data_IF_511297744052
#
_entry.id   IF_511297744052
#
_cell.length_a   1.000
_cell.length_b   1.000
_cell.length_c   1.000
_cell.angle_alpha   90.00
_cell.angle_beta   90.00
_cell.angle_gamma   90.00
#
_symmetry.space_group_name_H-M   'P 1'
#
loop_
_entity.id
_entity.type
_entity.pdbx_description
1 polymer ?
#
# COMPACT_ATOMS: atom_id res chain seq x y z
N UNK A 1 16.92 -1.16 -14.85
CA UNK A 1 16.64 -2.54 -14.23
C UNK A 1 16.85 -2.26 -12.95
N UNK A 2 16.21 -3.34 -12.20
CA UNK A 2 15.90 -3.20 -10.75
C UNK A 2 16.81 -3.98 -9.96
N UNK A 3 17.39 -5.07 -10.69
CA UNK A 3 18.50 -5.39 -10.50
C UNK A 3 17.44 -7.02 -10.46
N UNK A 4 18.46 -8.31 -9.83
CA UNK A 4 17.28 -9.99 -9.47
C UNK A 4 18.00 -9.61 -8.14
N UNK A 5 17.18 -10.62 -7.50
CA UNK A 5 16.96 -10.56 -6.22
C UNK A 5 18.43 -10.71 -4.86
N UNK A 6 18.77 -11.94 -5.94
CA UNK A 6 19.94 -12.60 -5.40
C UNK A 6 21.14 -11.87 -5.55
N UNK A 7 21.05 -10.53 -6.30
CA UNK A 7 22.22 -9.70 -6.21
C UNK A 7 22.07 -8.49 -5.65
N UNK A 8 21.00 -8.20 -5.18
CA UNK A 8 20.89 -7.02 -3.54
C UNK A 8 21.70 -7.45 -2.20
N UNK A 9 22.62 -6.66 -1.79
CA UNK A 9 23.52 -7.18 -0.96
C UNK A 9 22.78 -6.17 0.08
N UNK A 10 22.04 -5.39 0.32
CA UNK A 10 21.69 -5.10 1.26
C UNK A 10 19.80 -4.50 1.04
N UNK A 11 19.29 -4.45 2.30
CA UNK A 11 18.20 -4.08 2.60
C UNK A 11 17.60 -2.38 1.78
N UNK A 12 18.80 -1.93 1.94
CA UNK A 12 18.23 -0.41 1.70
C UNK A 12 18.22 -1.05 -0.56
N UNK A 13 18.97 -1.19 -0.66
CA UNK A 13 19.23 -1.66 -2.69
C UNK A 13 17.64 -2.38 -2.60
N UNK A 14 17.26 -3.44 -2.25
CA UNK A 14 16.06 -3.81 -2.31
C UNK A 14 14.68 -2.89 -2.40
N UNK A 15 14.71 -1.54 -1.18
CA UNK A 15 13.49 -1.16 -0.76
C UNK A 15 13.68 0.24 -2.32
N UNK A 16 15.22 0.64 -2.86
CA UNK A 16 15.33 1.28 -3.85
C UNK A 16 14.56 0.42 -5.05
N UNK A 17 14.84 -0.84 -5.50
CA UNK A 17 14.70 -1.47 -6.46
C UNK A 17 12.57 -0.91 -5.83
N UNK A 18 12.27 -1.59 -4.97
CA UNK A 18 10.73 -1.88 -5.03
C UNK A 18 10.36 -0.37 -5.25
N UNK A 19 11.00 1.35 -4.57
CA UNK A 19 10.54 2.58 -5.17
C UNK A 19 10.54 2.60 -6.65
N UNK A 20 11.84 2.36 -7.68
CA UNK A 20 11.82 2.46 -9.02
C UNK A 20 10.41 1.46 -9.75
N UNK A 21 10.22 0.20 -9.02
CA UNK A 21 9.06 -0.44 -9.77
C UNK A 21 7.84 0.33 -9.18
N UNK A 22 7.59 0.50 -8.08
CA UNK A 22 6.63 1.56 -7.73
C UNK A 22 6.14 2.59 -9.09
N UNK A 23 7.53 3.99 -8.67
CA UNK A 23 7.36 4.88 -9.77
C UNK A 23 6.83 4.40 -11.12
N UNK A 24 7.49 3.48 -11.51
CA UNK A 24 7.29 3.00 -12.84
C UNK A 24 5.21 2.51 -13.07
N UNK A 25 4.82 1.84 -12.43
CA UNK A 25 3.79 1.53 -12.41
C UNK A 25 2.66 2.98 -12.18
N UNK A 26 3.16 4.00 -11.52
CA UNK A 26 2.35 4.84 -11.24
C UNK A 26 2.32 6.07 -11.99
N UNK A 27 3.54 5.95 -12.55
CA UNK A 27 3.44 6.82 -14.41
C UNK A 27 2.26 6.26 -14.95
N UNK A 28 2.53 4.59 -15.49
CA UNK A 28 1.68 4.02 -16.29
C UNK A 28 -0.03 4.84 -16.20
N UNK A 29 -0.29 4.01 -14.69
CA UNK A 29 -1.86 4.53 -14.10
C UNK A 29 -2.25 5.64 -14.48
N UNK A 30 -1.26 6.95 -13.75
CA UNK A 30 -1.58 8.36 -13.98
C UNK A 30 -2.34 8.90 -15.67
N UNK A 31 -0.75 8.24 -16.54
CA UNK A 31 -1.09 8.36 -18.14
C UNK A 31 -2.40 7.67 -19.00
N UNK A 32 -2.48 6.45 -18.05
CA UNK A 32 -4.04 6.22 -18.69
C UNK A 32 -5.06 6.87 -17.74
N UNK A 33 -4.66 7.26 -16.56
CA UNK A 33 -6.41 7.77 -15.50
C UNK A 33 -6.55 9.33 -16.65
N UNK A 34 -5.20 9.85 -16.88
CA UNK A 34 -5.00 11.29 -17.57
C UNK A 34 -6.00 10.75 -19.14
N UNK A 35 -5.97 10.14 -19.46
CA UNK A 35 -6.40 9.72 -21.10
C UNK A 35 -7.93 9.55 -20.73
N UNK A 36 -8.40 8.99 -19.63
CA UNK A 36 -9.33 8.50 -19.31
C UNK A 36 -10.05 10.01 -19.35
N UNK A 37 -9.48 10.82 -18.36
CA UNK A 37 -10.01 12.09 -17.61
C UNK A 37 -10.50 12.85 -19.07
N UNK A 38 -9.36 12.89 -20.15
CA UNK A 38 -9.31 13.91 -21.28
C UNK A 38 -10.53 12.85 -22.33
N UNK A 39 -10.74 11.87 -22.14
CA UNK A 39 -12.37 11.28 -23.21
C UNK A 39 -13.53 11.60 -21.91
N UNK A 40 -13.22 12.21 -20.76
CA UNK A 40 -14.66 12.38 -20.02
C UNK A 40 -15.07 14.00 -20.20
N UNK A 41 -13.76 14.68 -20.19
CA UNK A 41 -13.91 16.03 -20.80
C UNK A 41 -14.53 16.72 -21.80
N UNK A 42 -14.17 15.61 -23.20
CA UNK A 42 -14.62 16.09 -24.54
C UNK A 42 -15.95 15.37 -24.26
N UNK A 43 -16.12 13.89 -24.27
CA UNK A 43 -17.22 13.00 -24.28
C UNK A 43 -18.40 13.28 -23.30
N UNK A 44 -18.54 13.69 -22.51
CA UNK A 44 -19.23 13.00 -20.85
C UNK A 44 -19.40 14.48 -20.74
N UNK A 45 -19.81 15.83 -20.70
CA UNK A 45 -19.94 16.91 -20.37
C UNK A 45 -21.38 16.29 -19.15
N UNK A 46 -21.55 16.72 -17.63
CA UNK A 46 -22.37 16.18 -17.21
C UNK A 46 -23.53 17.92 -16.47
N UNK A 47 -23.76 18.31 -17.79
CA UNK A 47 -24.62 19.44 -17.27
C UNK A 47 -25.09 20.11 -16.30
N UNK A 48 -26.43 18.77 -15.51
CA UNK A 48 -27.10 18.61 -14.74
C UNK A 48 -26.11 18.97 -12.94
N UNK A 49 -25.06 18.15 -13.18
CA UNK A 49 -24.45 18.24 -11.65
C UNK A 49 -23.53 18.81 -11.41
N UNK A 50 -23.39 20.07 -13.08
CA UNK A 50 -22.54 21.31 -12.94
C UNK A 50 -23.62 22.56 -12.37
N UNK A 51 -24.84 22.38 -12.88
CA UNK A 51 -25.64 23.36 -11.97
C UNK A 51 -25.66 23.14 -10.96
N UNK A 52 -25.34 22.16 -10.15
CA UNK A 52 -25.16 22.15 -8.58
C UNK A 52 -24.59 21.96 -7.82
N UNK A 53 -23.37 22.35 -8.68
CA UNK A 53 -22.03 22.14 -8.07
C UNK A 53 -21.30 23.75 -7.91
N UNK A 54 -20.82 24.23 -6.78
CA UNK A 54 -20.48 25.20 -6.42
C UNK A 54 -19.09 25.72 -8.03
N UNK A 55 -19.21 26.90 -7.91
CA UNK A 55 -18.55 27.65 -8.97
C UNK A 55 -18.37 27.02 -10.49
N UNK A 56 -18.88 26.15 -10.83
CA UNK A 56 -19.00 25.18 -12.11
C UNK A 56 -19.79 26.44 -12.90
N UNK A 57 -21.01 26.86 -12.73
CA UNK A 57 -21.66 28.21 -13.52
C UNK A 57 -21.26 29.62 -13.72
N UNK A 58 -20.31 29.54 -12.21
CA UNK A 58 -19.42 30.81 -12.08
C UNK A 58 -18.35 30.68 -13.16
N UNK A 59 -18.00 29.99 -13.32
CA UNK A 59 -16.71 29.60 -14.18
C UNK A 59 -17.22 29.24 -15.49
N UNK A 60 -17.92 29.04 -15.74
CA UNK A 60 -18.55 28.96 -17.04
C UNK A 60 -18.13 27.11 -18.08
N UNK A 61 -17.75 25.96 -16.67
CA UNK A 61 -17.32 25.04 -17.39
C UNK A 61 -17.71 24.04 -16.27
N UNK A 62 -17.96 22.47 -17.54
CA UNK A 62 -18.53 21.46 -16.96
C UNK A 62 -17.49 21.01 -15.77
N UNK A 63 -18.40 20.46 -14.99
CA UNK A 63 -17.82 19.54 -13.71
C UNK A 63 -16.62 18.98 -14.40
N UNK A 64 -17.21 18.09 -15.25
CA UNK A 64 -15.73 16.96 -15.68
C UNK A 64 -14.78 17.64 -16.46
N UNK A 65 -14.99 19.18 -16.85
CA UNK A 65 -13.90 19.88 -17.14
C UNK A 65 -13.57 20.78 -16.53
N UNK A 66 -13.46 20.78 -15.20
CA UNK A 66 -12.80 21.12 -13.97
C UNK A 66 -13.59 22.48 -13.03
N UNK A 67 -15.19 22.57 -13.73
CA UNK A 67 -15.40 23.53 -13.02
C UNK A 67 -15.51 24.08 -11.70
N UNK A 68 -15.70 22.77 -10.89
CA UNK A 68 -15.51 23.28 -9.62
C UNK A 68 -14.96 23.53 -8.83
N UNK A 69 -15.29 23.86 -7.76
CA UNK A 69 -14.26 24.40 -6.48
C UNK A 69 -12.35 23.74 -6.19
N UNK A 70 -12.98 22.89 -6.14
CA UNK A 70 -12.06 21.90 -5.80
C UNK A 70 -12.22 20.49 -6.83
N UNK A 71 -10.80 20.50 -7.35
CA UNK A 71 -10.36 19.15 -8.06
C UNK A 71 -9.31 18.32 -7.24
N UNK A 72 -9.76 16.86 -7.15
CA UNK A 72 -8.97 16.26 -6.83
C UNK A 72 -9.14 14.88 -7.57
N UNK A 73 -7.95 14.06 -7.83
CA UNK A 73 -7.89 12.60 -8.18
C UNK A 73 -7.51 11.70 -7.29
N UNK A 74 -7.71 10.29 -7.36
CA UNK A 74 -7.26 9.67 -5.88
C UNK A 74 -6.86 8.07 -6.83
N UNK A 75 -5.73 7.87 -6.61
CA UNK A 75 -5.16 6.17 -6.86
C UNK A 75 -5.04 5.44 -5.53
N UNK A 76 -6.07 4.50 -5.44
CA UNK A 76 -6.21 3.41 -4.21
C UNK A 76 -5.35 2.71 -3.84
N UNK A 77 -4.38 2.71 -3.12
CA UNK A 77 -3.74 1.58 -2.13
C UNK A 77 -4.01 0.57 -1.72
N UNK A 78 -3.81 -0.30 -1.99
CA UNK A 78 -4.67 -1.88 -1.94
C UNK A 78 -3.52 -2.84 -0.93
N UNK A 79 -3.37 -3.44 -0.37
CA UNK A 79 -2.79 -4.97 0.71
C UNK A 79 -1.41 -4.18 1.02
N UNK A 80 -2.27 -3.31 1.63
CA UNK A 80 -0.85 -2.29 2.60
C UNK A 80 -0.28 -3.10 3.94
N UNK A 81 -1.09 -3.89 4.87
CA UNK A 81 -0.47 -4.80 5.24
C UNK A 81 0.20 -6.53 4.74
N UNK A 82 -0.06 -6.83 3.80
CA UNK A 82 0.57 -7.91 3.22
C UNK A 82 2.18 -7.31 2.50
N UNK A 83 2.15 -6.71 2.24
CA UNK A 83 3.39 -5.90 1.92
C UNK A 83 4.33 -5.09 2.44
N UNK A 84 3.78 -5.05 3.94
CA UNK A 84 4.36 -4.55 5.03
C UNK A 84 5.08 -6.12 5.67
N UNK A 85 4.15 -6.95 5.97
CA UNK A 85 5.00 -8.29 6.35
C UNK A 85 5.77 -8.98 5.43
N UNK A 86 5.54 -8.62 4.09
CA UNK A 86 6.31 -9.20 3.00
C UNK A 86 7.86 -8.77 3.26
N UNK A 87 8.05 -6.96 3.33
CA UNK A 87 9.22 -6.49 3.90
C UNK A 87 9.71 -6.66 4.71
N UNK A 88 8.85 -6.75 5.71
CA UNK A 88 9.44 -7.00 7.17
C UNK A 88 10.30 -8.87 6.83
N UNK A 89 9.69 -9.76 6.19
CA UNK A 89 10.34 -10.75 5.94
C UNK A 89 11.39 -10.83 5.07
N UNK A 90 11.37 -10.44 4.60
CA UNK A 90 12.79 -9.93 3.12
C UNK A 90 14.00 -9.34 4.50
N UNK A 91 13.44 -8.44 5.00
CA UNK A 91 14.69 -7.30 5.63
C UNK A 91 15.34 -8.31 6.60
N UNK A 92 14.36 -8.75 7.60
CA UNK A 92 14.79 -9.95 8.73
C UNK A 92 15.38 -11.32 8.26
N UNK A 93 15.00 -12.16 7.02
CA UNK A 93 15.56 -13.13 7.07
C UNK A 93 16.62 -13.64 5.77
N UNK A 94 16.82 -12.54 4.62
CA UNK A 94 17.56 -12.32 3.54
C UNK A 94 18.59 -11.28 3.74
N UNK A 95 18.10 -10.36 4.59
CA UNK A 95 19.42 -9.13 5.20
C UNK A 95 20.07 -9.21 6.31
N UNK A 96 19.09 -9.42 7.24
CA UNK A 96 19.39 -9.34 8.81
C UNK A 96 20.17 -10.53 9.29
N UNK A 97 19.27 -11.91 9.40
CA UNK A 97 19.72 -13.20 9.63
C UNK A 97 20.13 -13.88 8.19
N UNK A 98 19.54 -13.80 7.44
CA UNK A 98 20.43 -14.22 6.22
C UNK A 98 20.28 -15.92 6.10
N UNK A 99 19.40 -16.22 6.63
CA UNK A 99 18.67 -17.87 7.59
C UNK A 99 17.18 -18.32 6.32
N UNK A 100 17.71 -17.49 5.28
CA UNK A 100 16.64 -18.00 3.71
C UNK A 100 17.43 -17.66 2.67
N UNK A 101 18.01 -18.91 1.64
CA UNK A 101 18.70 -18.55 0.43
C UNK A 101 17.27 -17.35 -0.37
N UNK A 102 18.19 -16.43 -0.96
CA UNK A 102 17.24 -15.50 -1.96
C UNK A 102 16.65 -16.41 -3.29
N UNK A 103 17.91 -17.26 -3.77
CA UNK A 103 17.33 -17.89 -5.02
C UNK A 103 16.28 -18.94 -4.29
N UNK A 104 16.72 -19.98 -3.02
CA UNK A 104 15.45 -20.70 -2.45
C UNK A 104 14.43 -20.13 -2.40
N UNK A 105 14.26 -18.78 -1.91
CA UNK A 105 12.98 -18.02 -1.44
C UNK A 105 12.11 -18.02 -3.02
N UNK A 106 13.02 -17.25 -3.70
CA UNK A 106 12.08 -17.02 -5.24
C UNK A 106 11.81 -18.14 -5.92
N UNK A 107 12.10 -19.30 -5.62
CA UNK A 107 11.60 -20.74 -6.17
C UNK A 107 10.64 -21.02 -5.87
N UNK A 108 10.54 -21.00 -3.86
CA UNK A 108 9.52 -21.21 -3.55
C UNK A 108 8.68 -20.64 -3.33
N UNK A 109 8.32 -19.12 -3.64
CA UNK A 109 6.82 -18.62 -4.02
C UNK A 109 6.91 -19.07 -5.50
N UNK A 110 7.68 -18.93 -6.51
CA UNK A 110 7.19 -19.69 -7.73
C UNK A 110 6.32 -20.28 -7.75
N UNK A 111 6.84 -21.52 -7.04
CA UNK A 111 6.08 -23.00 -6.87
C UNK A 111 4.98 -23.05 -5.44
N UNK A 112 4.55 -22.13 -5.25
CA UNK A 112 3.31 -21.84 -4.56
C UNK A 112 3.95 -22.42 -2.84
N UNK A 113 4.69 -22.02 -2.73
CA UNK A 113 5.31 -22.70 -1.15
C UNK A 113 5.30 -23.99 -1.08
N UNK A 114 5.00 -24.86 -1.99
CA UNK A 114 4.55 -26.30 -1.99
C UNK A 114 5.96 -27.20 -1.89
N UNK A 115 5.45 -27.82 -0.49
CA UNK A 115 6.87 -28.93 -0.13
C UNK A 115 8.04 -27.98 0.74
N UNK A 116 7.44 -26.99 0.86
CA UNK A 116 8.34 -25.68 1.63
C UNK A 116 7.92 -25.27 2.71
N UNK A 117 7.29 -26.33 3.77
CA UNK A 117 6.73 -26.06 4.72
C UNK A 117 7.63 -25.45 5.82
N UNK A 118 9.07 -25.56 5.84
CA UNK A 118 10.16 -24.75 7.04
C UNK A 118 10.49 -23.56 6.72
N UNK A 119 10.13 -23.60 5.09
CA UNK A 119 9.99 -21.93 4.57
C UNK A 119 9.55 -21.03 5.13
N UNK A 120 8.12 -21.60 4.67
CA UNK A 120 6.68 -20.99 5.46
C UNK A 120 6.36 -21.14 6.44
N UNK A 121 6.92 -21.87 7.39
CA UNK A 121 6.91 -21.56 8.93
C UNK A 121 7.55 -20.10 9.35
N UNK A 122 8.73 -20.05 8.85
CA UNK A 122 9.84 -18.95 9.52
C UNK A 122 9.04 -17.79 8.58
N UNK A 123 8.26 -17.82 7.58
CA UNK A 123 7.67 -17.24 7.19
C UNK A 123 6.57 -16.31 8.34
N UNK A 124 5.59 -17.03 8.63
CA UNK A 124 4.43 -17.07 8.98
C UNK A 124 4.62 -16.82 10.50
N UNK A 125 5.67 -17.36 10.93
CA UNK A 125 5.56 -17.82 12.36
C UNK A 125 7.34 -17.01 13.66
N UNK A 126 7.71 -17.23 12.60
CA UNK A 126 8.96 -16.72 13.04
C UNK A 126 9.48 -14.67 12.36
N UNK A 127 8.10 -14.10 11.73
CA UNK A 127 8.68 -12.90 11.53
C UNK A 127 7.88 -12.13 12.15
N UNK A 128 8.39 -10.95 12.43
CA UNK A 128 7.05 -9.85 13.27
C UNK A 128 6.13 -9.78 12.33
N UNK A 129 4.85 -9.07 12.76
CA UNK A 129 3.69 -8.79 11.96
C UNK A 129 2.90 -7.74 12.17
N UNK A 130 2.60 -6.58 11.37
CA UNK A 130 1.83 -5.54 11.36
C UNK A 130 0.54 -5.79 12.07
N UNK A 131 0.13 -4.76 13.23
CA UNK A 131 -0.85 -4.97 13.81
C UNK A 131 -0.54 -5.46 15.17
N UNK A 132 0.63 -5.49 15.68
CA UNK A 132 0.90 -5.78 16.98
C UNK A 132 1.58 -4.76 17.96
N UNK A 133 1.85 -3.38 17.33
CA UNK A 133 2.36 -2.65 18.73
C UNK A 133 3.77 -2.68 17.98
N UNK A 134 4.51 -3.66 17.23
CA UNK A 134 5.64 -3.86 16.92
C UNK A 134 6.60 -2.75 15.71
N UNK A 135 7.11 -2.43 16.44
CA UNK A 135 8.20 -1.10 15.40
C UNK A 135 8.79 -1.91 14.71
N UNK A 136 9.29 -3.08 14.33
CA UNK A 136 9.89 -3.38 13.45
C UNK A 136 9.32 -3.84 12.20
N UNK A 137 7.79 -4.14 12.32
CA UNK A 137 6.85 -4.26 11.19
C UNK A 137 6.34 -3.01 10.86
N UNK A 138 6.07 -1.97 11.65
CA UNK A 138 5.33 -0.89 11.48
C UNK A 138 6.07 0.39 10.84
N UNK A 139 7.68 -0.35 10.87
CA UNK A 139 8.33 1.02 10.82
C UNK A 139 7.87 0.44 8.63
N UNK A 140 7.83 -0.73 8.54
CA UNK A 140 7.72 -1.14 7.00
C UNK A 140 6.06 -0.44 6.32
N UNK A 141 5.20 -0.08 7.26
CA UNK A 141 4.04 0.04 7.05
C UNK A 141 4.40 1.80 6.73
N UNK A 142 4.61 2.69 7.73
CA UNK A 142 5.15 3.65 7.48
C UNK A 142 6.09 3.81 6.16
N UNK A 143 7.31 2.94 5.86
CA UNK A 143 7.77 3.38 4.29
C UNK A 143 6.95 3.13 3.12
N UNK A 144 6.21 2.35 3.28
CA UNK A 144 5.87 1.86 2.37
C UNK A 144 4.63 3.07 1.94
N UNK A 145 4.32 3.52 3.30
CA UNK A 145 2.59 4.55 2.50
C UNK A 145 3.67 5.96 2.08
N UNK A 146 4.43 6.30 2.52
CA UNK A 146 5.32 7.36 2.48
C UNK A 146 6.23 6.94 0.46
N UNK A 147 6.58 6.49 0.56
CA UNK A 147 7.37 6.05 -0.84
C UNK A 147 5.44 6.06 -1.96
N UNK A 148 4.92 5.09 -1.37
CA UNK A 148 3.33 5.80 -2.49
C UNK A 148 2.94 6.97 -2.80
N UNK A 149 3.20 7.31 -1.57
CA UNK A 149 2.74 8.91 -1.06
C UNK A 149 3.36 10.00 -2.05
N UNK A 150 4.77 9.95 -1.63
CA UNK A 150 5.55 10.14 -2.67
C UNK A 150 5.66 10.23 -4.04
N UNK A 151 5.51 8.93 -4.65
CA UNK A 151 5.59 9.11 -6.45
C UNK A 151 4.41 9.74 -6.86
N UNK A 152 3.39 10.01 -6.05
CA UNK A 152 2.00 10.43 -6.23
C UNK A 152 2.32 11.37 -6.27
N UNK A 153 2.52 12.30 -5.51
CA UNK A 153 2.39 13.86 -4.43
C UNK A 153 3.12 14.83 -5.77
N UNK A 154 2.16 15.75 -6.00
CA UNK A 154 2.61 16.26 -6.79
C UNK A 154 1.82 16.22 -8.64
N UNK A 155 2.07 15.23 -8.96
CA UNK A 155 1.00 15.22 -9.95
C UNK A 155 -0.75 15.72 -10.18
N UNK A 156 -0.74 16.15 -11.47
CA UNK A 156 -1.60 17.63 -12.05
C UNK A 156 -2.25 16.49 -13.11
N UNK A 157 -3.73 16.20 -13.23
CA UNK A 157 -4.35 15.81 -14.26
C UNK A 157 -4.55 16.87 -14.98
N UNK A 158 -4.70 16.41 -16.47
CA UNK A 158 -5.60 17.55 -17.06
C UNK A 158 -6.55 18.11 -17.46
N UNK A 159 -7.49 17.79 -16.20
CA UNK A 159 -8.80 18.83 -15.84
C UNK A 159 -8.24 19.96 -14.99
N UNK A 160 -6.55 20.01 -14.19
CA UNK A 160 -6.23 20.93 -12.86
C UNK A 160 -7.24 20.09 -11.76
N UNK A 161 -6.64 18.88 -11.87
CA UNK A 161 -7.02 17.93 -10.29
C UNK A 161 -5.70 17.79 -9.56
N UNK A 162 -5.05 17.97 -8.02
CA UNK A 162 -4.36 17.29 -7.78
C UNK A 162 -4.30 16.05 -7.25
N UNK A 163 -3.70 14.93 -7.87
CA UNK A 163 -3.58 13.71 -7.46
C UNK A 163 -3.43 13.57 -5.79
N UNK A 164 -3.96 12.30 -5.61
CA UNK A 164 -3.83 12.19 -3.68
C UNK A 164 -3.73 10.44 -3.64
N UNK A 165 -3.68 9.96 -2.33
CA UNK A 165 -3.63 8.73 -2.59
C UNK A 165 -5.06 8.54 -1.64
N UNK A 166 -5.58 7.25 -1.63
CA UNK A 166 -6.29 6.84 -0.11
C UNK A 166 -6.05 5.38 -0.13
N UNK A 167 -5.93 4.68 0.97
CA UNK A 167 -6.26 3.39 1.04
C UNK A 167 -7.84 2.69 1.64
N UNK A 168 -8.42 2.53 0.46
CA UNK A 168 -9.29 1.66 0.54
C UNK A 168 -9.68 0.13 -0.66
N UNK A 169 -9.99 -0.84 -1.00
CA UNK A 169 -9.96 -2.15 -1.11
C UNK A 169 -11.09 -2.14 -1.98
N UNK A 170 -12.37 -1.80 -1.32
CA UNK A 170 -13.77 -2.24 -1.68
C UNK A 170 -13.88 -3.48 -1.81
N UNK A 171 -13.76 -3.96 -2.76
CA UNK A 171 -13.82 -6.03 -3.10
C UNK A 171 -12.45 -6.36 -3.81
N UNK A 172 -11.66 -5.35 -4.27
CA UNK A 172 -10.87 -5.80 -5.14
C UNK A 172 -9.27 -6.21 -4.37
N UNK A 173 -9.38 -6.27 -3.14
CA UNK A 173 -8.50 -6.95 -2.19
C UNK A 173 -8.10 -8.88 -2.66
N UNK A 174 -9.70 -9.08 -2.77
CA UNK A 174 -10.34 -10.50 -3.46
C UNK A 174 -9.65 -10.85 -5.01
N UNK A 175 -9.71 -10.02 -5.58
CA UNK A 175 -9.19 -9.95 -7.43
C UNK A 175 -7.76 -10.00 -6.86
N UNK A 176 -7.22 -8.96 -6.48
CA UNK A 176 -5.32 -8.73 -6.29
C UNK A 176 -5.06 -10.36 -6.31
N UNK A 177 -5.52 -10.66 -4.89
CA UNK A 177 -5.30 -11.70 -4.71
C UNK A 177 -4.83 -13.09 -4.88
N UNK A 178 -6.41 -13.39 -5.98
CA UNK A 178 -6.17 -14.18 -7.00
C UNK A 178 -5.52 -14.17 -7.93
N UNK A 179 -5.26 -13.29 -8.74
CA UNK A 179 -3.93 -12.58 -9.68
C UNK A 179 -2.56 -13.18 -8.91
N UNK A 180 -1.99 -12.90 -7.74
CA UNK A 180 -0.83 -12.79 -7.21
C UNK A 180 -0.41 -13.92 -6.57
N UNK A 181 0.63 -14.25 -7.24
CA UNK A 181 1.57 -15.32 -6.77
C UNK A 181 1.79 -14.99 -5.33
N UNK A 182 2.21 -16.25 -4.46
CA UNK A 182 2.76 -16.56 -3.20
C UNK A 182 3.70 -15.20 -3.20
N UNK A 183 3.18 -14.43 -1.64
CA UNK A 183 4.39 -13.48 -0.80
C UNK A 183 5.28 -13.99 0.04
N UNK A 184 6.23 -13.04 0.57
CA UNK A 184 7.11 -13.39 1.38
C UNK A 184 6.51 -13.15 3.13
N UNK A 185 5.34 -12.42 2.85
CA UNK A 185 4.95 -12.86 3.88
C UNK A 185 4.00 -14.22 4.62
N UNK A 186 4.58 -15.15 3.74
CA UNK A 186 4.07 -16.53 3.91
C UNK A 186 2.22 -17.09 3.40
N UNK A 187 2.05 -16.28 2.61
CA UNK A 187 0.74 -16.43 1.62
C UNK A 187 0.40 -16.93 0.69
N UNK A 188 -0.22 -17.58 0.44
CA UNK A 188 0.07 -18.89 -0.98
C UNK A 188 -0.79 -17.60 -2.26
N UNK A 189 -0.35 -18.30 -3.22
CA UNK A 189 -0.46 -17.97 -4.41
C UNK A 189 -2.07 -17.64 -4.77
N UNK A 190 -2.81 -17.10 -5.06
CA UNK A 190 -4.63 -16.68 -5.51
C UNK A 190 -5.42 -16.71 -3.79
N UNK A 191 -4.47 -16.73 -2.80
CA UNK A 191 -5.04 -16.53 -1.17
C UNK A 191 -5.65 -14.65 -1.63
N UNK A 192 -6.16 -14.24 -0.34
CA UNK A 192 -6.95 -12.55 -0.55
C UNK A 192 -5.24 -12.17 -0.20
N UNK A 193 -4.90 -10.88 -0.17
CA UNK A 193 -4.12 -9.87 0.36
C UNK A 193 -5.22 -8.93 1.31
N UNK A 194 -4.54 -8.33 2.37
CA UNK A 194 -5.08 -7.74 3.60
C UNK A 194 -6.00 -6.58 2.79
N UNK A 195 -7.03 -6.15 3.79
CA UNK A 195 -8.07 -4.97 3.27
C UNK A 195 -7.61 -3.59 4.17
N UNK A 196 -7.67 -2.93 3.24
CA UNK A 196 -7.43 -1.45 3.52
C UNK A 196 -5.83 -1.69 3.93
N UNK A 197 -6.23 -1.21 5.57
CA UNK A 197 -5.03 -0.81 6.24
C UNK A 197 -5.13 -1.56 7.23
N UNK A 198 -5.92 -2.50 7.36
CA UNK A 198 -6.32 -3.95 8.18
C UNK A 198 -4.54 -4.75 8.35
N UNK A 199 -4.29 -5.63 9.46
CA UNK A 199 -3.79 -6.61 9.29
C UNK A 199 -4.09 -7.42 8.70
N UNK A 200 -2.95 -8.83 7.70
CA UNK A 200 -3.47 -9.48 7.61
C UNK A 200 -4.27 -10.73 7.99
N UNK A 201 -5.11 -11.32 7.22
CA UNK A 201 -5.57 -12.23 8.31
C UNK A 201 -5.02 -12.96 9.06
N UNK A 202 -4.93 -13.00 10.73
CA UNK A 202 -4.70 -13.89 11.98
C UNK A 202 -3.21 -13.10 12.07
N UNK A 203 -2.85 -11.95 11.63
CA UNK A 203 -1.54 -11.79 12.02
C UNK A 203 -1.26 -10.98 12.99
N UNK A 204 -2.38 -10.00 13.35
CA UNK A 204 -2.38 -9.28 14.83
C UNK A 204 -3.01 -10.62 15.62
N UNK A 205 -2.33 -10.63 16.45
CA UNK A 205 -2.52 -11.80 17.81
C UNK A 205 -2.13 -11.26 18.97
N UNK A 206 -1.91 -9.62 19.45
CA UNK A 206 -2.31 -8.53 20.19
C UNK A 206 -3.22 -8.79 20.65
N UNK A 207 -3.87 -7.96 21.15
CA UNK A 207 -5.12 -7.02 21.78
C UNK A 207 -5.52 -5.91 20.59
N UNK A 208 -6.62 -5.32 20.60
CA UNK A 208 -7.16 -4.87 19.50
C UNK A 208 -6.77 -2.85 19.63
N UNK A 209 -6.37 -2.67 21.07
CA UNK A 209 -5.09 -1.35 21.15
C UNK A 209 -3.85 -1.78 20.32
N UNK A 210 -3.26 -2.52 20.33
CA UNK A 210 -1.84 -2.94 19.24
C UNK A 210 -2.72 -2.49 17.74
N UNK A 211 -3.66 -3.24 17.57
CA UNK A 211 -3.44 -2.52 15.90
C UNK A 211 -3.83 -1.38 15.43
N UNK A 212 -5.04 -0.93 16.70
CA UNK A 212 -4.96 0.69 16.00
C UNK A 212 -3.89 1.48 16.64
N UNK A 213 -2.87 1.15 17.13
CA UNK A 213 -1.36 2.23 17.76
C UNK A 213 -0.70 1.70 16.67
N UNK A 214 -0.35 0.74 15.97
CA UNK A 214 0.15 0.20 14.86
C UNK A 214 -0.33 0.79 13.29
N UNK A 215 -1.64 0.68 13.48
CA UNK A 215 -2.53 1.58 12.40
C UNK A 215 -1.98 2.66 12.48
N UNK A 216 -2.17 3.43 13.41
CA UNK A 216 -1.88 5.09 13.75
C UNK A 216 -0.29 5.57 13.23
N UNK A 217 0.06 4.51 12.98
CA UNK A 217 1.93 4.80 12.36
C UNK A 217 2.49 4.96 11.16
N UNK A 218 1.02 4.69 10.43
CA UNK A 218 0.80 4.79 8.45
C UNK A 218 1.63 5.88 7.89
N UNK A 219 1.65 7.63 8.89
CA UNK A 219 1.94 8.41 8.44
C UNK A 219 2.96 9.30 9.59
N UNK A 220 4.13 9.74 9.31
CA UNK A 220 5.40 10.13 9.71
C UNK A 220 4.99 11.55 10.75
N UNK A 221 3.56 12.50 9.91
CA UNK A 221 3.29 13.70 10.47
C UNK A 221 2.02 13.49 11.27
N UNK A 222 1.57 11.80 11.61
CA UNK A 222 0.25 11.38 12.59
C UNK A 222 0.63 10.70 13.56
N UNK A 223 1.99 10.34 13.85
CA UNK A 223 2.82 9.41 14.57
C UNK A 223 2.68 10.33 16.38
N UNK A 224 2.78 11.67 16.48
CA UNK A 224 3.03 12.26 17.20
C UNK A 224 1.43 12.73 18.16
N UNK A 225 0.47 12.86 17.61
CA UNK A 225 -0.88 13.35 17.93
C UNK A 225 -1.39 12.15 18.64
N UNK A 226 -2.07 10.84 17.36
CA UNK A 226 -2.61 9.87 17.60
C UNK A 226 -2.27 8.91 19.07
N UNK A 227 -0.98 8.87 18.72
CA UNK A 227 -0.51 7.67 19.40
C UNK A 227 -0.30 8.02 20.90
N UNK A 228 -0.07 9.47 21.45
CA UNK A 228 -0.38 10.02 22.56
C UNK A 228 -1.29 9.64 23.21
N UNK A 229 -2.76 10.14 22.66
CA UNK A 229 -4.25 9.72 23.08
C UNK A 229 -4.39 8.75 23.05
N UNK A 230 -3.97 7.71 22.27
CA UNK A 230 -4.01 6.23 22.25
C UNK A 230 -3.83 5.21 23.33
N UNK A 231 -2.39 5.95 23.57
CA UNK A 231 -1.76 5.13 25.00
C UNK A 231 -2.11 5.78 26.10
N UNK A 232 -2.79 6.96 25.91
CA UNK A 232 -3.39 7.20 27.21
C UNK A 232 -5.23 6.88 27.84
N UNK A 233 -5.38 6.46 26.07
CA UNK A 233 -6.67 5.53 26.27
C UNK A 233 -6.47 4.03 26.96
N UNK A 234 -5.56 3.34 26.02
CA UNK A 234 -4.91 2.31 26.62
C UNK A 234 -4.71 1.97 28.31
N UNK A 235 -3.93 2.80 28.75
CA UNK A 235 -3.40 2.63 30.28
C UNK A 235 -4.84 3.18 31.04
N UNK A 236 -5.98 3.22 30.86
CA UNK A 236 -7.02 4.27 31.37
C UNK A 236 -8.26 2.59 31.48
N UNK A 237 -7.77 2.03 30.32
CA UNK A 237 -8.92 0.46 30.52
C UNK A 237 -8.60 -0.32 31.71
N UNK A 238 -9.67 -1.30 32.71
CA UNK A 238 -9.23 -1.84 33.91
C UNK A 238 -8.93 -3.16 33.56
#
# INVERSE_FOLDING_TARGET
MTGELADLESYSQLRMAFKQQLLHFIKIKIAGSNKKEEIFMNHMPAPFLSLITDDCVKNGKDYNNGGARYNTNYIQGVRLGTITDSLTALRKHLFEERNIDPVKLLNSLVNNLTNEEQIRHILLNKTPKYGNDDDYADEQLTDVFELFHDVVKGEISPRGADYRINLLPTTCHVYFGSVMHASPDGRLSGSLVSEGISPVQGADTNDPTAVLLSASKNHKKDRTIWIKELKDFSLKSP
#
